data_IF_428518184708
#
_entry.id   IF_428518184708
#
_cell.length_a   1.000
_cell.length_b   1.000
_cell.length_c   1.000
_cell.angle_alpha   90.00
_cell.angle_beta   90.00
_cell.angle_gamma   90.00
#
_symmetry.space_group_name_H-M   'P 1'
#
loop_
_entity.id
_entity.type
_entity.pdbx_description
1 polymer ?
#
# COMPACT_ATOMS: atom_id res chain seq x y z
N UNK A 1 -6.31 36.02 25.45
CA UNK A 1 -6.80 34.78 24.95
C UNK A 1 -5.80 33.32 24.50
N UNK A 2 -5.75 32.85 25.44
CA UNK A 2 -4.64 32.01 26.14
C UNK A 2 -4.71 30.21 25.39
N UNK A 3 -4.23 29.60 24.42
CA UNK A 3 -4.51 28.35 24.07
C UNK A 3 -4.56 27.17 25.02
N UNK A 4 -5.76 26.18 24.33
CA UNK A 4 -5.81 25.23 25.52
C UNK A 4 -4.74 24.50 25.33
N UNK A 5 -4.12 24.05 26.43
CA UNK A 5 -2.69 23.27 26.89
C UNK A 5 -2.64 21.78 25.85
N UNK A 6 -1.58 21.98 25.45
CA UNK A 6 -0.96 20.56 25.14
C UNK A 6 -0.48 19.31 25.40
N UNK A 7 -1.39 19.08 26.56
CA UNK A 7 -1.19 18.21 27.43
C UNK A 7 -1.63 16.74 27.89
N UNK A 8 -2.67 16.18 26.57
CA UNK A 8 -3.13 15.21 26.42
C UNK A 8 -2.06 14.15 27.00
N UNK A 9 -2.34 12.98 27.84
CA UNK A 9 -1.66 12.07 28.35
C UNK A 9 -1.03 11.22 26.67
N UNK A 10 0.42 11.35 26.58
CA UNK A 10 1.21 10.00 25.76
C UNK A 10 0.55 9.09 25.76
N UNK A 11 0.48 8.36 24.45
CA UNK A 11 0.00 7.14 24.89
C UNK A 11 1.31 6.37 24.85
N UNK A 12 1.34 5.16 26.04
CA UNK A 12 2.26 4.84 26.42
C UNK A 12 2.53 3.26 25.29
N UNK A 13 2.80 2.97 24.95
CA UNK A 13 3.63 2.54 23.60
C UNK A 13 4.41 1.40 24.23
N UNK A 14 4.61 0.39 23.93
CA UNK A 14 4.54 -0.96 24.11
C UNK A 14 6.56 -0.95 24.05
N UNK A 15 6.99 -1.21 25.28
CA UNK A 15 8.53 -1.60 24.83
C UNK A 15 8.82 -2.87 24.15
N UNK A 16 9.37 -2.68 22.91
CA UNK A 16 10.01 -4.11 22.43
C UNK A 16 9.63 -3.84 20.60
N UNK A 17 8.82 -2.68 20.73
CA UNK A 17 8.59 -2.52 18.67
C UNK A 17 10.21 -1.91 18.67
N UNK A 18 10.39 -2.52 17.24
CA UNK A 18 12.06 -1.58 16.72
C UNK A 18 11.67 -1.73 15.73
N UNK A 19 12.26 -0.92 14.94
CA UNK A 19 11.95 -0.64 13.19
C UNK A 19 12.28 -2.02 12.72
N UNK A 20 12.52 -3.13 13.21
CA UNK A 20 12.77 -4.79 12.63
C UNK A 20 11.43 -5.24 12.89
N UNK A 21 10.52 -4.58 13.56
CA UNK A 21 9.50 -5.49 13.68
C UNK A 21 8.64 -5.17 12.04
N UNK A 22 7.30 -6.12 12.02
CA UNK A 22 6.79 -6.73 10.19
C UNK A 22 5.59 -5.30 10.38
N UNK A 23 5.74 -4.43 11.05
CA UNK A 23 5.14 -3.28 10.94
C UNK A 23 6.02 -2.07 11.47
N UNK A 24 6.18 -1.15 10.61
CA UNK A 24 7.35 0.03 11.05
C UNK A 24 6.96 0.63 12.38
N UNK A 25 7.40 0.37 13.01
CA UNK A 25 6.94 1.12 14.26
C UNK A 25 7.06 2.50 14.51
N UNK A 26 7.94 3.24 14.13
CA UNK A 26 7.66 4.67 13.26
C UNK A 26 6.92 5.30 12.62
N UNK A 27 6.21 4.39 11.54
CA UNK A 27 5.69 4.56 11.03
C UNK A 27 3.63 4.88 11.48
N UNK A 28 3.95 4.26 12.62
CA UNK A 28 2.34 3.61 13.54
C UNK A 28 2.15 5.12 14.30
N UNK A 29 3.36 5.74 14.80
CA UNK A 29 3.72 6.87 15.68
C UNK A 29 3.22 8.42 14.87
N UNK A 30 3.75 8.12 14.17
CA UNK A 30 3.97 9.12 13.17
C UNK A 30 2.27 9.65 12.57
N UNK A 31 1.97 8.26 11.75
CA UNK A 31 0.19 8.13 11.15
C UNK A 31 -0.90 8.23 12.67
N UNK A 32 -0.41 8.21 13.69
CA UNK A 32 -1.48 8.41 15.45
C UNK A 32 -1.59 10.09 15.07
N UNK A 33 -0.85 10.73 14.73
CA UNK A 33 -0.68 12.13 14.87
C UNK A 33 -0.85 13.00 13.94
N UNK A 34 -1.01 12.47 12.24
CA UNK A 34 -1.42 13.09 11.23
C UNK A 34 -2.43 13.30 11.20
N UNK A 35 -3.20 14.61 11.63
CA UNK A 35 -4.67 15.16 11.81
C UNK A 35 -4.82 16.50 10.91
N UNK A 36 -4.08 16.46 9.36
CA UNK A 36 -4.16 17.83 8.52
C UNK A 36 -4.27 19.41 9.60
N UNK A 37 -3.64 19.27 10.72
CA UNK A 37 -3.22 20.64 11.45
C UNK A 37 -2.25 20.75 12.31
N UNK A 38 -2.23 19.74 12.59
CA UNK A 38 -0.32 19.88 12.89
C UNK A 38 0.91 19.81 12.44
N UNK A 39 1.67 20.71 12.91
CA UNK A 39 3.15 20.22 11.74
C UNK A 39 4.10 19.52 12.13
N UNK A 40 5.12 19.35 10.87
CA UNK A 40 5.86 17.97 10.83
C UNK A 40 7.05 18.34 12.70
N UNK A 41 7.10 19.33 13.36
CA UNK A 41 7.78 19.47 14.11
C UNK A 41 6.93 19.21 15.39
N UNK A 42 5.38 19.41 15.36
CA UNK A 42 4.51 19.19 16.57
C UNK A 42 4.71 17.43 16.11
N UNK A 43 4.51 16.62 15.23
CA UNK A 43 4.31 15.86 14.89
C UNK A 43 5.34 14.63 15.39
N UNK A 44 6.72 15.51 14.91
CA UNK A 44 7.75 14.61 15.14
C UNK A 44 8.17 14.52 17.17
N UNK A 45 7.67 15.40 17.71
CA UNK A 45 7.61 15.79 19.30
C UNK A 45 6.48 14.56 19.78
N UNK A 46 5.79 14.77 19.52
CA UNK A 46 4.59 13.72 19.89
C UNK A 46 4.92 11.95 19.74
N UNK A 47 5.78 11.99 18.24
CA UNK A 47 5.71 10.32 17.70
C UNK A 47 7.10 10.36 17.85
N UNK A 48 8.13 11.09 19.22
CA UNK A 48 9.22 10.88 19.94
C UNK A 48 10.53 10.57 18.41
N UNK A 49 10.59 10.69 17.65
CA UNK A 49 11.47 10.48 16.29
C UNK A 49 11.95 11.92 15.94
N UNK A 50 13.07 12.36 15.35
CA UNK A 50 13.84 12.95 14.74
C UNK A 50 12.90 13.73 13.53
N UNK A 51 12.64 15.07 13.47
CA UNK A 51 11.76 15.46 12.39
C UNK A 51 12.36 15.21 10.74
N UNK A 52 13.53 14.79 10.77
CA UNK A 52 14.29 14.46 9.32
C UNK A 52 13.81 13.76 9.29
N UNK A 53 13.25 11.98 10.11
CA UNK A 53 12.73 10.87 9.84
C UNK A 53 11.21 11.27 9.56
N UNK A 54 9.96 12.36 10.12
CA UNK A 54 9.28 12.41 9.69
C UNK A 54 8.60 12.07 8.48
N UNK A 55 9.24 13.33 7.45
CA UNK A 55 8.85 13.28 5.91
C UNK A 55 9.23 11.90 5.21
N UNK A 56 10.33 11.47 5.61
CA UNK A 56 10.63 9.85 4.64
C UNK A 56 9.71 9.09 5.46
N UNK A 57 9.28 8.83 6.71
CA UNK A 57 7.77 7.71 7.03
C UNK A 57 6.34 8.64 6.31
N UNK A 58 6.69 9.75 6.20
CA UNK A 58 5.13 10.26 5.46
C UNK A 58 5.06 9.72 3.74
N UNK A 59 6.30 9.80 3.06
CA UNK A 59 5.80 9.39 1.99
C UNK A 59 6.35 8.28 1.91
N UNK A 60 6.36 7.34 2.41
CA UNK A 60 6.25 5.46 2.68
C UNK A 60 5.05 5.46 2.91
N UNK A 61 3.92 5.94 3.96
CA UNK A 61 2.73 6.07 4.05
C UNK A 61 1.92 6.53 3.27
N UNK A 62 2.19 7.70 2.21
CA UNK A 62 1.44 7.77 0.77
C UNK A 62 1.51 6.84 0.12
N UNK A 63 2.80 6.14 -0.46
CA UNK A 63 2.86 5.16 -0.71
C UNK A 63 1.81 4.07 -0.76
N UNK A 64 2.05 3.67 0.56
CA UNK A 64 1.18 2.35 1.03
C UNK A 64 -0.59 2.38 0.92
N UNK A 65 -0.87 4.63 1.21
CA UNK A 65 -2.21 4.90 0.82
C UNK A 65 -2.86 4.53 0.01
N UNK A 66 -1.74 5.07 -1.11
CA UNK A 66 -1.79 5.03 -2.93
C UNK A 66 -2.28 3.63 -3.19
N UNK A 67 -1.83 2.64 -2.86
CA UNK A 67 -1.74 1.62 -2.97
C UNK A 67 -2.87 0.71 -2.79
N UNK A 68 -3.04 1.07 -1.13
CA UNK A 68 -4.18 0.25 -0.54
C UNK A 68 -5.65 1.01 -1.59
N UNK A 69 -5.66 2.55 -1.78
CA UNK A 69 -6.40 3.24 -2.63
C UNK A 69 -7.28 2.70 -4.10
N UNK A 70 -5.91 2.66 -4.59
CA UNK A 70 -5.72 1.79 -5.98
C UNK A 70 -6.18 0.08 -5.55
N UNK A 71 -6.04 -0.62 -5.38
CA UNK A 71 -6.30 -1.99 -4.95
C UNK A 71 -7.97 -2.17 -4.98
N UNK A 72 -8.31 -0.99 -3.74
CA UNK A 72 -9.87 -0.99 -3.58
C UNK A 72 -10.77 -0.66 -4.77
N UNK A 73 -10.25 0.31 -5.39
CA UNK A 73 -11.11 0.36 -7.13
C UNK A 73 -11.18 -0.56 -7.58
N UNK A 74 -12.48 -0.75 -8.14
CA UNK A 74 -12.59 -0.86 -9.51
C UNK A 74 -11.98 -1.82 -10.95
N UNK A 75 -11.90 -2.87 -11.07
CA UNK A 75 -10.88 -2.67 -12.14
C UNK A 75 -11.82 -2.20 -13.61
N UNK A 76 -10.80 -1.05 -13.64
CA UNK A 76 -11.26 -0.34 -14.82
C UNK A 76 -10.75 -1.11 -16.23
N UNK A 77 -10.85 -1.23 -17.65
CA UNK A 77 -10.45 -1.34 -18.36
C UNK A 77 -8.85 -1.32 -18.73
N UNK A 78 -8.59 -0.10 -19.02
CA UNK A 78 -7.30 -0.23 -18.87
C UNK A 78 -6.51 -0.73 -18.38
N UNK A 79 -6.55 -0.90 -16.34
CA UNK A 79 -6.18 -1.62 -15.46
C UNK A 79 -6.40 -2.92 -16.09
N UNK A 80 -7.68 -3.72 -16.59
CA UNK A 80 -7.32 -5.21 -17.33
C UNK A 80 -6.24 -5.32 -18.09
N UNK A 81 -6.17 -4.53 -19.52
CA UNK A 81 -5.21 -4.18 -20.22
C UNK A 81 -3.60 -4.18 -19.55
N UNK A 82 -3.23 -3.44 -19.00
CA UNK A 82 -2.28 -3.52 -18.54
C UNK A 82 -1.72 -4.90 -17.49
N UNK A 83 -2.73 -5.33 -16.88
CA UNK A 83 -2.33 -6.63 -15.89
C UNK A 83 -2.38 -7.60 -17.07
N UNK A 84 -3.14 -7.83 -18.09
CA UNK A 84 -2.95 -8.83 -18.90
C UNK A 84 -1.67 -8.48 -20.13
N UNK A 85 -1.51 -7.81 -20.50
CA UNK A 85 -0.12 -7.02 -20.81
C UNK A 85 1.25 -7.47 -19.52
N UNK A 86 1.36 -7.45 -18.60
CA UNK A 86 1.77 -7.60 -17.67
C UNK A 86 2.15 -9.81 -17.32
N UNK A 87 0.72 -10.37 -17.47
CA UNK A 87 0.74 -11.73 -17.75
C UNK A 87 1.33 -12.06 -18.75
N UNK A 88 1.12 -11.40 -19.72
CA UNK A 88 1.60 -12.01 -21.35
C UNK A 88 3.32 -11.89 -21.35
N UNK A 89 3.92 -11.48 -20.54
CA UNK A 89 5.18 -11.37 -20.59
C UNK A 89 5.79 -11.92 -19.91
N UNK A 90 4.82 -13.17 -18.78
CA UNK A 90 5.65 -14.02 -17.63
C UNK A 90 4.86 -15.59 -18.53
N UNK A 91 3.64 -15.30 -19.07
CA UNK A 91 3.19 -16.69 -19.82
C UNK A 91 3.09 -16.58 -20.99
N UNK A 92 3.55 -15.84 -21.53
CA UNK A 92 2.97 -15.55 -22.93
C UNK A 92 1.90 -15.37 -23.46
N UNK A 93 0.80 -15.54 -24.46
CA UNK A 93 -0.35 -15.31 -24.92
C UNK A 93 -1.56 -16.23 -23.70
N UNK A 94 -1.50 -17.55 -22.80
CA UNK A 94 -2.03 -17.82 -21.88
C UNK A 94 -2.19 -16.91 -21.18
N UNK A 95 -1.23 -15.78 -20.70
CA UNK A 95 -1.62 -15.19 -19.95
C UNK A 95 -2.50 -14.33 -20.05
N UNK A 96 -3.15 -13.91 -21.22
CA UNK A 96 -4.31 -12.70 -21.70
C UNK A 96 -5.71 -13.49 -20.85
N UNK A 97 -5.56 -15.07 -21.70
CA UNK A 97 -6.78 -16.01 -21.06
C UNK A 97 -7.51 -15.41 -19.90
N UNK A 98 -6.04 -15.89 -18.63
CA UNK A 98 -6.06 -15.75 -17.19
C UNK A 98 -7.08 -14.59 -17.11
N UNK A 99 -6.20 -13.44 -17.55
CA UNK A 99 -7.47 -12.34 -17.50
C UNK A 99 -8.57 -12.52 -17.40
N UNK A 100 -8.98 -13.12 -18.50
CA UNK A 100 -10.42 -12.88 -19.05
C UNK A 100 -11.34 -13.51 -18.11
N UNK A 101 -11.06 -15.02 -18.19
CA UNK A 101 -11.24 -16.04 -16.46
C UNK A 101 -11.83 -15.91 -15.47
N UNK A 102 -10.93 -14.81 -15.15
CA UNK A 102 -10.37 -14.22 -13.92
C UNK A 102 -11.45 -13.52 -13.46
N UNK A 103 -11.82 -12.27 -14.78
CA UNK A 103 -12.90 -11.32 -14.54
C UNK A 103 -14.16 -11.79 -14.92
N UNK A 104 -14.09 -12.22 -15.42
CA UNK A 104 -15.44 -13.35 -15.82
C UNK A 104 -15.78 -14.23 -14.76
N UNK A 105 -14.93 -14.76 -13.72
CA UNK A 105 -15.45 -15.56 -12.17
C UNK A 105 -15.63 -14.72 -11.37
N UNK A 106 -15.14 -13.82 -10.86
CA UNK A 106 -14.96 -12.41 -10.58
C UNK A 106 -16.66 -11.27 -10.36
N UNK A 107 -16.77 -11.32 -12.08
CA UNK A 107 -17.39 -10.38 -12.14
C UNK A 107 -17.55 -8.97 -12.28
N UNK A 108 -18.70 -8.26 -13.06
CA UNK A 108 -18.41 -6.80 -13.44
C UNK A 108 -18.17 -5.97 -12.43
N UNK A 109 -18.07 -6.15 -11.16
CA UNK A 109 -17.75 -4.96 -10.13
C UNK A 109 -16.26 -5.46 -9.33
N UNK A 110 -15.68 -6.46 -9.83
CA UNK A 110 -14.28 -7.04 -9.43
C UNK A 110 -13.34 -5.73 -8.86
N UNK A 111 -12.35 -5.80 -7.42
CA UNK A 111 -11.41 -4.86 -7.54
C UNK A 111 -10.45 -5.35 -7.44
N UNK A 112 -9.36 -4.31 -8.40
CA UNK A 112 -7.78 -4.74 -8.63
C UNK A 112 -7.00 -5.46 -7.37
N UNK A 113 -7.46 -5.16 -6.04
CA UNK A 113 -6.73 -6.09 -5.28
C UNK A 113 -7.18 -7.95 -5.10
N UNK A 114 -8.53 -7.93 -5.87
CA UNK A 114 -9.55 -9.53 -5.85
C UNK A 114 -9.14 -10.08 -7.07
N UNK A 115 -8.72 -9.34 -8.56
CA UNK A 115 -8.55 -9.82 -9.52
C UNK A 115 -6.83 -10.21 -9.66
N UNK A 116 -5.86 -9.57 -8.82
CA UNK A 116 -4.42 -9.66 -8.52
C UNK A 116 -4.40 -10.71 -7.73
N UNK A 117 -5.37 -11.01 -6.74
CA UNK A 117 -5.40 -11.81 -5.66
C UNK A 117 -5.55 -13.24 -6.33
N UNK A 118 -6.20 -13.33 -7.07
CA UNK A 118 -7.36 -14.51 -7.84
C UNK A 118 -6.13 -15.00 -8.65
N UNK A 119 -5.23 -13.91 -9.69
CA UNK A 119 -4.45 -14.60 -10.76
C UNK A 119 -3.08 -14.66 -9.31
N UNK A 120 -2.51 -14.57 -8.87
CA UNK A 120 -1.50 -15.20 -8.05
C UNK A 120 -1.93 -16.17 -7.61
N UNK A 121 -3.06 -16.35 -7.11
CA UNK A 121 -3.31 -17.91 -6.97
C UNK A 121 -2.97 -19.13 -7.49
N UNK A 122 -2.97 -18.56 -8.75
CA UNK A 122 -2.79 -19.58 -10.70
C UNK A 122 -1.89 -19.61 -10.73
N UNK A 123 -0.59 -19.12 -10.07
CA UNK A 123 0.87 -18.72 -10.52
C UNK A 123 1.88 -19.61 -9.69
N UNK A 124 2.77 -19.89 -10.04
CA UNK A 124 4.12 -20.81 -9.14
C UNK A 124 4.58 -19.49 -8.88
N UNK A 125 5.32 -19.88 -7.47
CA UNK A 125 6.00 -18.42 -6.77
C UNK A 125 6.92 -17.65 -7.94
N UNK A 126 7.75 -18.65 -8.75
CA UNK A 126 8.73 -17.82 -10.03
C UNK A 126 8.00 -16.58 -10.63
N UNK A 127 6.61 -17.43 -10.95
CA UNK A 127 5.99 -16.46 -11.53
C UNK A 127 5.13 -15.08 -11.51
N UNK A 128 5.25 -15.45 -10.13
CA UNK A 128 4.32 -14.50 -8.79
C UNK A 128 5.37 -13.34 -9.36
N UNK A 129 6.71 -13.61 -8.68
CA UNK A 129 7.75 -12.39 -8.72
C UNK A 129 8.13 -11.88 -9.96
N UNK A 130 8.36 -12.86 -10.91
CA UNK A 130 8.20 -12.18 -12.17
C UNK A 130 7.26 -10.95 -12.77
N UNK A 131 5.48 -11.62 -11.95
CA UNK A 131 4.80 -10.39 -12.25
C UNK A 131 4.65 -9.32 -11.47
N UNK A 132 4.72 -9.42 -10.48
CA UNK A 132 4.77 -8.79 -9.24
C UNK A 132 5.60 -7.14 -9.87
N UNK A 133 6.98 -7.48 -10.50
CA UNK A 133 8.31 -7.08 -10.87
C UNK A 133 7.45 -6.26 -12.16
N UNK A 134 6.90 -6.86 -12.99
CA UNK A 134 6.17 -6.11 -13.99
C UNK A 134 5.22 -5.01 -13.35
N UNK A 135 4.26 -5.65 -12.52
CA UNK A 135 3.22 -4.24 -12.33
C UNK A 135 3.63 -3.25 -11.51
N UNK A 136 4.70 -3.58 -10.60
CA UNK A 136 5.72 -2.53 -9.74
C UNK A 136 6.10 -1.82 -11.07
N UNK A 137 6.90 -2.19 -11.85
CA UNK A 137 7.36 -1.36 -13.45
C UNK A 137 6.05 -0.77 -14.17
N UNK A 138 5.31 -1.13 -13.76
CA UNK A 138 3.54 -0.40 -14.42
C UNK A 138 2.61 0.87 -13.25
N UNK A 139 3.35 0.59 -12.34
CA UNK A 139 2.90 1.55 -11.13
C UNK A 139 1.49 0.88 -10.45
N UNK A 140 1.10 -0.53 -10.49
CA UNK A 140 -0.19 -0.98 -10.07
C UNK A 140 -0.08 -2.11 -9.16
N UNK A 141 1.23 -2.08 -8.76
CA UNK A 141 2.02 -3.06 -7.11
C UNK A 141 3.00 -2.19 -6.06
#
# INVERSE_FOLDING_TARGET
MTAPGMNGPRPTWPTGLKDDSPLPYALWRVMHHVNGRRTVEEIAQMAGIGVQDVAPVLSQVATWANRAALRSQHVSKAQAETVSQCLTTVLGPMGEFMVDDALDDLGNRTTLGALLSNLAAQLTEPQVQAFVRQLRAKGLA
#
